data_IF_813816485048
#
_entry.id   IF_813816485048
#
_cell.length_a   1.000
_cell.length_b   1.000
_cell.length_c   1.000
_cell.angle_alpha   90.00
_cell.angle_beta   90.00
_cell.angle_gamma   90.00
#
_symmetry.space_group_name_H-M   'P 1'
#
loop_
_entity.id
_entity.type
_entity.pdbx_description
1 polymer ?
#
# COMPACT_ATOMS: atom_id res chain seq x y z
N UNK A 1 -6.03 -8.12 8.44
CA UNK A 1 -7.37 -7.91 8.92
C UNK A 1 -7.68 -6.52 8.46
N UNK A 2 -9.17 -6.61 9.13
CA UNK A 2 -10.32 -5.12 9.13
C UNK A 2 -10.88 -5.65 10.23
N UNK A 3 -10.58 -3.98 10.88
CA UNK A 3 -12.11 -3.22 11.92
C UNK A 3 -13.03 -3.25 11.15
N UNK A 4 -13.59 -3.92 11.69
CA UNK A 4 -15.68 -3.41 11.61
C UNK A 4 -15.95 -2.16 12.48
N UNK A 5 -16.31 -0.92 12.17
CA UNK A 5 -17.10 0.06 13.02
C UNK A 5 -18.89 -0.39 12.41
N UNK A 6 -19.08 -0.07 13.45
CA UNK A 6 -20.95 -0.21 13.17
C UNK A 6 -21.76 0.42 14.30
N UNK A 7 -22.18 1.76 13.49
CA UNK A 7 -23.44 2.67 14.19
C UNK A 7 -24.45 2.15 13.77
N UNK A 8 -25.46 2.04 14.97
CA UNK A 8 -26.76 1.87 14.61
C UNK A 8 -27.94 3.06 15.21
N UNK A 9 -28.48 3.73 15.01
CA UNK A 9 -29.25 4.26 15.21
C UNK A 9 -30.60 4.67 15.20
N UNK A 10 -31.59 4.63 15.87
CA UNK A 10 -32.64 4.77 16.61
C UNK A 10 -33.21 6.09 16.81
N UNK A 11 -34.47 6.46 15.91
CA UNK A 11 -35.17 7.68 16.44
C UNK A 11 -36.22 7.32 17.61
N UNK A 12 -36.70 7.73 18.11
CA UNK A 12 -38.36 7.94 19.03
C UNK A 12 -39.43 8.10 18.55
N UNK A 13 -39.77 8.28 17.01
CA UNK A 13 -40.27 8.53 16.15
C UNK A 13 -41.33 9.76 16.69
N UNK A 14 -42.21 10.30 16.33
CA UNK A 14 -43.34 11.40 16.71
C UNK A 14 -44.70 11.34 16.14
N UNK A 15 -45.42 11.48 17.10
CA UNK A 15 -47.11 10.78 17.27
C UNK A 15 -47.16 9.60 17.04
N UNK A 16 -48.33 9.53 15.60
CA UNK A 16 -48.53 8.65 14.79
C UNK A 16 -46.90 7.44 13.59
N UNK A 17 -46.24 8.44 13.61
CA UNK A 17 -44.82 8.34 13.10
C UNK A 17 -43.64 7.46 13.52
N UNK A 18 -44.01 5.75 13.34
CA UNK A 18 -43.17 5.00 13.98
C UNK A 18 -41.72 5.53 13.92
N UNK A 19 -40.78 4.88 14.97
CA UNK A 19 -39.62 4.78 15.01
C UNK A 19 -39.02 4.46 13.50
N UNK A 20 -37.67 5.16 13.45
CA UNK A 20 -36.95 4.79 12.20
C UNK A 20 -35.64 4.23 12.73
N UNK A 21 -35.44 3.05 12.14
CA UNK A 21 -33.75 2.97 12.50
C UNK A 21 -32.85 2.61 11.35
N UNK A 22 -31.65 2.94 11.33
CA UNK A 22 -30.62 2.98 10.42
C UNK A 22 -29.04 2.36 10.73
N UNK A 23 -28.10 1.66 10.20
CA UNK A 23 -27.16 0.97 10.48
C UNK A 23 -26.31 1.30 9.27
N UNK A 24 -24.80 2.13 9.76
CA UNK A 24 -23.90 1.72 9.07
C UNK A 24 -22.70 1.22 9.16
N UNK A 25 -22.07 1.13 8.45
CA UNK A 25 -21.03 0.01 8.71
C UNK A 25 -19.58 0.35 7.86
N UNK A 26 -18.23 0.61 8.91
CA UNK A 26 -16.95 1.16 7.94
C UNK A 26 -16.25 -0.30 8.67
N UNK A 27 -15.73 -0.44 7.16
CA UNK A 27 -14.66 -1.62 7.50
C UNK A 27 -12.53 -0.76 7.01
N UNK A 28 -12.31 -0.77 8.34
CA UNK A 28 -10.89 -0.15 8.27
C UNK A 28 -9.79 -0.74 8.23
N UNK A 29 -9.23 -0.87 6.89
CA UNK A 29 -7.85 -1.35 6.67
C UNK A 29 -6.72 -0.90 7.45
N UNK A 30 -5.92 -1.27 7.87
CA UNK A 30 -4.65 -0.72 8.54
C UNK A 30 -3.92 -0.15 7.37
N UNK A 31 -3.38 1.36 7.57
CA UNK A 31 -2.34 1.94 6.18
C UNK A 31 -1.35 1.13 6.22
N UNK A 32 -0.76 1.05 7.23
CA UNK A 32 0.83 0.49 6.90
C UNK A 32 0.21 -1.41 7.23
N UNK A 33 0.64 -1.85 6.20
CA UNK A 33 0.89 -3.25 6.00
C UNK A 33 2.24 -3.95 5.67
N UNK A 34 2.77 -5.05 6.38
CA UNK A 34 3.78 -5.46 6.01
C UNK A 34 4.40 -6.36 4.71
N UNK A 35 5.01 -6.15 3.77
CA UNK A 35 5.04 -6.27 2.63
C UNK A 35 4.69 -7.77 2.41
N UNK A 36 5.47 -9.06 3.49
CA UNK A 36 5.11 -10.45 3.76
C UNK A 36 3.77 -10.56 3.83
N UNK A 37 2.80 -9.69 3.91
CA UNK A 37 1.73 -10.02 4.02
C UNK A 37 0.39 -9.57 3.03
N UNK A 38 1.44 -9.42 1.95
CA UNK A 38 0.52 -9.14 0.66
C UNK A 38 -0.29 -9.95 0.49
N UNK A 39 -1.37 -9.95 -0.37
CA UNK A 39 -2.79 -10.78 -0.91
C UNK A 39 -1.62 -12.09 -1.89
N UNK A 40 -0.75 -11.34 -2.51
CA UNK A 40 -0.53 -12.31 -3.22
C UNK A 40 1.10 -11.73 -3.68
N UNK A 41 1.68 -12.95 -4.02
CA UNK A 41 3.27 -12.71 -3.55
C UNK A 41 3.97 -13.78 -5.11
N UNK A 42 4.83 -13.24 -6.07
CA UNK A 42 4.50 -14.03 -7.09
C UNK A 42 6.19 -13.25 -7.80
N UNK A 43 7.15 -14.72 -7.12
CA UNK A 43 8.49 -14.19 -7.22
C UNK A 43 8.85 -14.57 -6.16
N UNK A 44 9.46 -13.52 -5.42
CA UNK A 44 10.63 -13.08 -4.19
C UNK A 44 9.91 -13.95 -2.70
N UNK A 45 10.68 -13.57 -1.77
CA UNK A 45 10.55 -14.79 -1.03
C UNK A 45 10.29 -13.99 0.53
N UNK A 46 9.75 -14.56 1.25
CA UNK A 46 9.40 -13.86 2.48
C UNK A 46 10.98 -14.35 3.59
N UNK A 47 11.71 -13.63 3.58
CA UNK A 47 12.69 -14.02 4.84
C UNK A 47 12.53 -13.48 5.86
N UNK A 48 13.48 -13.81 6.85
CA UNK A 48 13.51 -13.40 7.97
C UNK A 48 14.22 -12.17 8.41
N UNK A 49 14.26 -11.00 9.08
CA UNK A 49 15.24 -9.88 8.81
C UNK A 49 15.40 -9.35 9.98
N UNK A 50 16.89 -9.26 10.13
CA UNK A 50 17.05 -8.34 11.86
C UNK A 50 16.72 -6.97 11.34
N UNK A 51 15.91 -6.33 11.75
CA UNK A 51 16.14 -4.94 11.98
C UNK A 51 15.04 -4.47 10.76
N UNK A 52 13.61 -5.63 10.13
CA UNK A 52 12.80 -5.51 9.42
C UNK A 52 11.53 -5.48 10.81
N UNK A 53 10.93 -4.81 10.34
CA UNK A 53 9.05 -4.48 11.25
C UNK A 53 8.90 -5.60 10.79
N UNK A 54 8.51 -6.27 12.43
CA UNK A 54 7.90 -7.58 12.51
C UNK A 54 8.79 -8.49 12.29
N UNK A 55 9.67 -8.80 11.96
CA UNK A 55 10.68 -10.29 11.93
C UNK A 55 11.08 -10.42 10.70
N UNK A 56 10.08 -10.04 9.94
CA UNK A 56 10.24 -10.57 8.07
C UNK A 56 10.18 -9.54 7.32
N UNK A 57 10.14 -9.81 6.32
CA UNK A 57 10.38 -9.23 5.09
C UNK A 57 10.47 -9.53 3.92
N UNK A 58 10.04 -9.11 2.99
CA UNK A 58 9.79 -9.81 1.22
C UNK A 58 11.52 -8.64 0.47
N UNK A 59 11.96 -10.07 0.17
CA UNK A 59 13.63 -10.54 -0.26
C UNK A 59 13.95 -11.27 -1.39
N UNK A 60 14.88 -11.82 -1.97
CA UNK A 60 14.98 -12.28 -3.23
C UNK A 60 14.82 -11.71 -4.21
N UNK A 61 14.23 -10.21 -4.35
CA UNK A 61 13.32 -9.54 -5.25
C UNK A 61 14.71 -9.55 -6.31
N UNK A 62 13.91 -9.80 -7.72
CA UNK A 62 14.17 -10.05 -8.61
C UNK A 62 12.98 -9.37 -9.86
N UNK A 63 13.81 -8.72 -10.93
CA UNK A 63 13.05 -7.85 -11.91
C UNK A 63 11.66 -8.96 -12.36
N UNK A 64 10.74 -8.13 -12.21
CA UNK A 64 9.38 -8.72 -13.03
C UNK A 64 8.35 -9.66 -11.61
N UNK A 65 9.20 -9.66 -10.51
CA UNK A 65 8.34 -10.01 -8.98
C UNK A 65 7.56 -9.50 -9.01
N UNK A 66 6.38 -9.77 -8.36
CA UNK A 66 5.21 -8.99 -7.75
C UNK A 66 4.84 -9.33 -6.91
N UNK A 67 3.91 -8.02 -5.99
CA UNK A 67 2.89 -8.30 -4.70
C UNK A 67 1.71 -7.42 -5.10
N UNK A 68 0.89 -8.40 -4.56
CA UNK A 68 -0.64 -8.01 -5.03
C UNK A 68 -0.95 -7.23 -3.43
N UNK A 69 -1.80 -6.33 -3.52
CA UNK A 69 -2.78 -6.18 -2.51
C UNK A 69 -4.17 -5.65 -2.83
N UNK A 70 -4.99 -6.82 -2.05
CA UNK A 70 -6.47 -6.81 -3.05
C UNK A 70 -7.46 -5.74 -2.44
N UNK A 71 -8.15 -5.32 -3.34
CA UNK A 71 -9.91 -4.50 -2.68
C UNK A 71 -9.08 -3.42 -1.97
N UNK A 72 -8.19 -2.88 -2.50
CA UNK A 72 -7.74 -1.22 -1.50
C UNK A 72 -8.92 -0.17 -2.11
N UNK A 73 -9.69 0.75 -1.51
CA UNK A 73 -10.38 1.86 -1.72
C UNK A 73 -9.36 2.95 -1.95
N UNK A 74 -9.45 3.41 -3.28
CA UNK A 74 -8.44 4.23 -3.77
C UNK A 74 -8.52 5.35 -3.39
N UNK A 75 -10.49 5.65 -3.13
CA UNK A 75 -10.66 7.04 -2.54
C UNK A 75 -9.82 7.84 -1.34
N UNK A 76 -9.32 6.75 -0.39
CA UNK A 76 -8.83 7.02 0.83
C UNK A 76 -7.86 6.78 0.36
N UNK A 77 -6.76 7.23 -0.55
CA UNK A 77 -5.14 6.68 -0.83
C UNK A 77 -4.64 8.12 -1.85
N UNK A 78 -3.69 8.23 -1.48
CA UNK A 78 -3.28 9.36 -2.24
C UNK A 78 -1.75 9.49 -2.64
N UNK A 79 -1.42 8.01 -1.74
CA UNK A 79 0.57 8.05 -2.11
C UNK A 79 0.89 7.03 -1.07
N UNK A 80 2.08 6.20 -1.61
CA UNK A 80 2.69 5.01 -0.73
C UNK A 80 3.74 5.90 -0.22
N UNK A 81 4.05 5.08 1.09
CA UNK A 81 5.45 4.80 1.37
C UNK A 81 5.81 3.34 1.54
N UNK A 82 7.40 3.10 1.00
CA UNK A 82 7.71 1.65 1.24
C UNK A 82 9.14 2.04 1.78
N UNK A 83 9.01 0.78 2.98
CA UNK A 83 10.11 1.00 3.83
C UNK A 83 11.19 -0.11 2.70
N UNK A 84 12.16 0.24 2.57
CA UNK A 84 12.80 0.05 1.44
C UNK A 84 14.21 -0.82 2.29
N UNK A 85 15.18 -1.39 1.43
CA UNK A 85 16.31 -1.35 1.75
C UNK A 85 17.28 -2.13 0.04
N UNK A 86 18.32 -1.85 0.21
CA UNK A 86 19.11 -2.46 -0.83
C UNK A 86 20.87 -2.03 -0.82
N UNK A 87 21.36 -3.15 -0.90
CA UNK A 87 23.19 -3.64 -1.17
C UNK A 87 23.25 -4.27 -2.32
N UNK A 88 22.49 -5.06 -3.00
CA UNK A 88 22.34 -5.29 -4.54
C UNK A 88 22.30 -3.83 -5.83
N UNK A 89 21.45 -4.65 -6.60
CA UNK A 89 21.56 -3.75 -7.38
C UNK A 89 20.41 -1.99 -7.54
N UNK A 90 19.57 -2.14 -6.49
CA UNK A 90 18.35 -1.14 -6.23
C UNK A 90 17.72 -1.52 -7.80
N UNK A 91 16.89 -0.60 -8.00
CA UNK A 91 15.37 -0.38 -9.13
C UNK A 91 14.51 -0.01 -8.36
N UNK A 92 13.13 -0.33 -9.76
CA UNK A 92 12.48 0.60 -9.41
C UNK A 92 11.11 -0.08 -8.94
N UNK A 93 10.27 0.01 -8.42
CA UNK A 93 8.91 -0.06 -7.65
C UNK A 93 7.97 0.41 -8.48
N UNK A 94 7.16 -0.25 -9.56
CA UNK A 94 5.91 0.07 -10.09
C UNK A 94 4.98 -0.14 -9.56
N UNK A 95 3.47 1.25 -9.93
CA UNK A 95 2.55 0.91 -8.77
C UNK A 95 1.49 0.51 -10.10
N UNK A 96 0.76 -0.44 -10.20
CA UNK A 96 -0.12 -0.78 -10.95
C UNK A 96 -1.53 -1.03 -10.25
N UNK A 97 -2.35 -0.49 -11.27
CA UNK A 97 -3.61 -1.03 -10.58
C UNK A 97 -4.77 -2.28 -11.54
N UNK A 98 -4.34 -3.08 -10.74
CA UNK A 98 -5.51 -4.33 -10.73
C UNK A 98 -4.79 -5.84 -11.13
N UNK A 99 -3.81 -5.47 -12.00
CA UNK A 99 -2.90 -6.40 -13.07
C UNK A 99 -1.45 -5.98 -12.98
N UNK A 100 -0.71 -6.95 -13.10
CA UNK A 100 1.25 -6.40 -12.92
C UNK A 100 1.24 -5.33 -13.93
N UNK A 101 0.70 -5.99 -15.07
CA UNK A 101 0.99 -4.75 -16.21
C UNK A 101 -0.25 -3.61 -16.66
N UNK A 102 -0.77 -3.90 -15.43
CA UNK A 102 -1.93 -2.87 -15.92
C UNK A 102 -1.95 -1.23 -15.55
N UNK A 103 -2.92 -0.23 -15.74
CA UNK A 103 -2.61 0.88 -15.34
C UNK A 103 -1.35 1.38 -14.33
N UNK A 104 -0.17 1.69 -14.95
CA UNK A 104 0.90 2.41 -14.04
C UNK A 104 0.59 4.02 -13.23
N UNK A 105 0.23 4.00 -12.67
CA UNK A 105 -0.23 4.90 -11.61
C UNK A 105 1.28 5.62 -11.86
N UNK A 106 2.09 5.30 -10.49
CA UNK A 106 3.85 5.86 -10.25
C UNK A 106 4.56 4.62 -10.11
N UNK A 107 5.63 5.21 -10.15
CA UNK A 107 7.23 4.59 -9.66
C UNK A 107 8.30 5.42 -8.67
N UNK A 108 8.22 4.11 -7.78
CA UNK A 108 9.62 4.47 -7.10
C UNK A 108 10.83 4.10 -7.50
N UNK A 109 11.96 5.34 -7.46
CA UNK A 109 13.56 4.67 -7.56
C UNK A 109 14.00 4.11 -6.17
N UNK A 110 14.68 2.97 -6.14
CA UNK A 110 15.39 2.32 -4.76
C UNK A 110 16.67 2.61 -5.38
N UNK A 111 17.02 3.60 -4.46
CA UNK A 111 18.90 3.55 -4.58
C UNK A 111 19.46 2.88 -3.67
N UNK A 112 20.83 1.61 -4.21
CA UNK A 112 21.62 1.42 -3.31
C UNK A 112 22.39 2.13 -2.25
N UNK A 113 21.52 1.75 -1.02
CA UNK A 113 22.11 2.24 0.36
C UNK A 113 23.80 1.48 0.97
N UNK A 114 23.90 0.44 0.45
CA UNK A 114 24.85 -0.33 0.59
C UNK A 114 24.60 -1.32 1.47
N UNK A 115 23.93 -1.85 2.72
CA UNK A 115 23.71 -3.15 3.46
C UNK A 115 22.13 -3.06 3.43
N UNK A 116 21.57 -4.60 4.06
CA UNK A 116 20.83 -5.04 3.51
C UNK A 116 19.33 -4.93 4.73
N UNK A 117 20.32 -4.20 6.10
CA UNK A 117 19.78 -4.03 6.92
C UNK A 117 19.44 -2.53 7.50
N UNK A 118 19.85 -1.51 6.68
CA UNK A 118 20.15 -0.42 6.80
C UNK A 118 18.38 0.20 5.82
N UNK A 119 17.41 0.33 6.69
CA UNK A 119 16.26 0.78 5.95
C UNK A 119 15.94 1.73 5.63
N UNK A 120 15.18 2.53 4.86
CA UNK A 120 15.12 3.87 4.45
C UNK A 120 13.77 3.82 4.25
N UNK A 121 12.97 5.09 3.87
CA UNK A 121 11.25 5.27 3.26
C UNK A 121 11.34 6.03 1.96
N UNK A 122 10.85 5.43 0.87
CA UNK A 122 10.68 6.06 -0.28
C UNK A 122 8.84 6.28 -0.74
N UNK A 123 8.62 7.43 -0.59
CA UNK A 123 7.62 7.75 -1.27
C UNK A 123 7.19 8.34 -2.61
N UNK A 124 5.82 7.71 -2.54
CA UNK A 124 4.87 8.70 -4.30
C UNK A 124 3.98 8.63 -3.93
N UNK A 125 3.15 10.15 -4.93
CA UNK A 125 2.11 10.49 -4.72
C UNK A 125 1.75 9.69 -5.99
N UNK A 126 0.28 9.50 -5.69
CA UNK A 126 -0.49 8.61 -6.81
C UNK A 126 -1.78 9.77 -7.49
N UNK A 127 -2.08 9.72 -8.73
CA UNK A 127 -2.79 10.54 -8.98
C UNK A 127 -3.81 9.79 -8.30
N UNK A 128 -5.45 11.14 -8.51
CA UNK A 128 -6.72 11.21 -8.03
C UNK A 128 -7.35 9.06 -8.57
N UNK A 129 -7.74 8.29 -7.79
CA UNK A 129 -8.46 6.85 -8.50
C UNK A 129 -9.27 6.98 -7.91
N UNK A 130 -10.39 6.38 -8.12
CA UNK A 130 -11.28 6.13 -7.33
C UNK A 130 -12.35 4.58 -7.16
N UNK A 131 -12.60 4.32 -6.16
CA UNK A 131 -13.63 3.28 -6.33
C UNK A 131 -12.07 1.94 -5.50
N UNK A 132 -12.84 0.98 -6.00
CA UNK A 132 -12.11 0.13 -5.08
C UNK A 132 -11.22 -1.04 -6.39
N UNK A 133 -9.81 -0.92 -5.89
CA UNK A 133 -9.23 -1.63 -6.98
C UNK A 133 -7.89 -2.67 -6.19
N UNK A 134 -7.14 -3.18 -7.01
CA UNK A 134 -6.17 -4.15 -6.44
C UNK A 134 -4.89 -3.53 -6.78
N UNK A 135 -4.32 -2.99 -6.05
CA UNK A 135 -2.75 -3.04 -6.27
C UNK A 135 -1.39 -3.62 -6.11
N UNK A 136 -0.91 -3.71 -7.65
CA UNK A 136 -0.32 -4.30 -8.03
C UNK A 136 1.36 -3.67 -7.52
N UNK A 137 2.56 -4.17 -7.41
CA UNK A 137 3.94 -3.23 -7.01
C UNK A 137 4.63 -4.84 -7.99
N UNK A 138 5.27 -3.86 -9.27
CA UNK A 138 5.97 -4.65 -10.06
C UNK A 138 7.17 -3.83 -10.01
N UNK A 139 8.13 -5.17 -9.32
CA UNK A 139 9.56 -4.57 -9.40
C UNK A 139 10.46 -5.09 -10.48
N UNK A 140 11.31 -3.99 -11.24
CA UNK A 140 12.07 -3.88 -12.30
C UNK A 140 13.05 -2.90 -12.04
N UNK A 141 13.98 -3.47 -13.01
CA UNK A 141 15.65 -3.42 -13.34
C UNK A 141 15.64 -3.35 -14.66
N UNK A 142 16.54 -2.12 -15.69
CA UNK A 142 16.43 -2.85 -16.98
C UNK A 142 17.68 -3.80 -17.01
N UNK A 143 18.67 -3.88 -16.11
CA UNK A 143 19.74 -4.89 -16.75
C UNK A 143 20.40 -5.68 -15.79
N UNK A 144 19.64 -5.75 -15.10
CA UNK A 144 19.91 -6.91 -13.87
C UNK A 144 18.14 -7.63 -13.16
N UNK A 145 18.85 -8.96 -13.41
CA UNK A 145 17.39 -9.88 -13.14
C UNK A 145 17.29 -10.04 -11.80
N UNK A 146 17.72 -10.03 -11.07
CA UNK A 146 17.92 -10.14 -9.39
C UNK A 146 18.47 -9.56 -8.41
N UNK A 147 18.35 -9.36 -7.19
CA UNK A 147 18.94 -8.92 -6.14
C UNK A 147 19.11 -7.77 -5.86
N UNK A 148 17.93 -6.99 -6.11
CA UNK A 148 17.26 -5.67 -6.23
C UNK A 148 17.03 -5.01 -5.24
N UNK A 149 16.51 -5.26 -4.87
CA UNK A 149 16.09 -4.78 -3.27
C UNK A 149 15.41 -5.62 -1.82
N UNK A 150 15.51 -5.21 -0.84
CA UNK A 150 14.15 -5.71 0.20
C UNK A 150 13.09 -4.62 0.77
N UNK A 151 12.24 -5.36 1.00
CA UNK A 151 10.78 -4.43 1.30
C UNK A 151 10.31 -4.69 2.40
N UNK A 152 10.08 -3.97 3.28
CA UNK A 152 9.59 -4.71 4.79
C UNK A 152 8.05 -4.65 4.78
N UNK A 153 7.81 -2.92 4.24
CA UNK A 153 6.13 -2.54 4.87
C UNK A 153 6.42 -1.44 3.36
N UNK A 154 4.89 -1.13 3.32
CA UNK A 154 3.39 -0.23 2.32
C UNK A 154 2.81 0.13 3.59
N UNK A 155 3.57 1.78 3.02
CA UNK A 155 2.21 2.64 3.82
C UNK A 155 1.14 3.20 2.61
N UNK A 156 -0.09 2.99 3.03
CA UNK A 156 -1.00 3.40 1.91
C UNK A 156 -1.37 4.73 2.48
N UNK A 157 -0.99 6.05 2.31
CA UNK A 157 -1.07 7.43 2.62
C UNK A 157 -2.29 7.95 2.09
N UNK A 158 -3.06 8.64 3.02
CA UNK A 158 -4.28 9.00 2.91
C UNK A 158 -4.32 10.30 1.49
N UNK A 159 -5.36 10.90 1.03
CA UNK A 159 -5.05 12.01 -0.29
C UNK A 159 -4.56 13.01 0.34
N UNK A 160 -4.02 13.75 0.09
CA UNK A 160 -3.25 15.25 0.87
C UNK A 160 -4.61 16.21 0.71
N UNK A 161 -4.73 16.98 1.72
CA UNK A 161 -5.69 17.98 2.10
C UNK A 161 -5.76 18.83 0.82
N UNK A 162 -6.43 18.96 -0.12
CA UNK A 162 -6.09 20.57 -1.04
C UNK A 162 -5.89 21.71 0.08
N UNK A 163 -4.88 22.12 -0.06
CA UNK A 163 -4.74 23.33 0.28
C UNK A 163 -5.82 24.20 0.30
N UNK A 164 -6.72 24.70 1.04
CA UNK A 164 -7.73 25.90 0.75
C UNK A 164 -7.19 27.19 0.73
N UNK A 165 -6.86 27.27 -0.54
CA UNK A 165 -6.01 28.81 -0.31
C UNK A 165 -7.56 29.73 0.33
N UNK A 166 -7.32 30.04 1.14
CA UNK A 166 -7.65 31.37 1.63
C UNK A 166 -7.59 32.74 1.25
N UNK A 167 -7.24 32.72 0.01
CA UNK A 167 -7.23 33.92 -0.57
C UNK A 167 -8.30 35.04 -1.00
N UNK A 168 -7.70 36.23 0.18
CA UNK A 168 -8.24 37.93 0.09
C UNK A 168 -9.33 38.20 -0.17
#
# INVERSE_FOLDING_TARGET
GYYTLEASYLDLGAGAIPPLSTTATVHLRQRLVEAEDADEIQGPRILGGGGAGGGKMIGAVAAGHTLRFRGIRMDDVGGLTFKVTSAGAGGTIEVHLDEPDGPLLATAEVEVNGAWDKWYDRTVQLPATQGRHDVVLKFTHPNNAGGLMNLDSVNFLPPQAAATQAGQ
#
